data_IF_491909338693
#
_entry.id   IF_491909338693
#
_cell.length_a   1.000
_cell.length_b   1.000
_cell.length_c   1.000
_cell.angle_alpha   90.00
_cell.angle_beta   90.00
_cell.angle_gamma   90.00
#
_symmetry.space_group_name_H-M   'P 1'
#
loop_
_entity.id
_entity.type
_entity.pdbx_description
1 polymer ?
#
# COMPACT_ATOMS: atom_id res chain seq x y z
N UNK A 1 -8.81 20.74 2.46
CA UNK A 1 -10.26 20.32 1.58
C UNK A 1 -9.88 19.34 0.44
N UNK A 2 -8.93 19.34 0.08
CA UNK A 2 -8.74 18.59 -1.45
C UNK A 2 -8.90 16.83 -1.16
N UNK A 3 -8.41 16.98 0.23
CA UNK A 3 -8.57 15.03 0.98
C UNK A 3 -9.82 14.70 0.82
N UNK A 4 -10.18 15.26 2.05
CA UNK A 4 -11.80 14.76 1.64
C UNK A 4 -12.72 14.51 0.59
N UNK A 5 -12.45 15.88 -0.35
CA UNK A 5 -13.37 16.03 -1.58
C UNK A 5 -12.94 14.80 -2.75
N UNK A 6 -11.92 14.31 -2.49
CA UNK A 6 -10.77 13.68 -4.10
C UNK A 6 -10.87 12.72 -3.59
N UNK A 7 -10.22 11.59 -1.98
CA UNK A 7 -10.19 10.59 -1.82
C UNK A 7 -11.68 9.67 -1.02
N UNK A 8 -12.78 10.37 -0.98
CA UNK A 8 -14.13 10.15 -0.52
C UNK A 8 -14.80 9.45 -1.37
N UNK A 9 -15.14 10.14 -2.93
CA UNK A 9 -16.15 9.47 -3.72
C UNK A 9 -14.45 7.87 -4.43
N UNK A 10 -13.66 8.04 -4.29
CA UNK A 10 -13.09 6.70 -4.65
C UNK A 10 -13.24 5.65 -3.45
N UNK A 11 -13.17 6.17 -2.50
CA UNK A 11 -13.12 4.99 -0.99
C UNK A 11 -14.83 4.28 -1.06
N UNK A 12 -15.68 5.57 -1.52
CA UNK A 12 -17.27 5.24 -1.76
C UNK A 12 -17.65 4.08 -2.94
N UNK A 13 -16.80 4.23 -3.85
CA UNK A 13 -17.09 3.22 -5.00
C UNK A 13 -16.60 2.45 -4.77
N UNK A 14 -15.08 1.86 -4.21
CA UNK A 14 -14.38 0.98 -3.81
C UNK A 14 -15.10 0.09 -2.94
N UNK A 15 -15.48 0.80 -1.65
CA UNK A 15 -16.26 0.22 -0.86
C UNK A 15 -17.84 -0.42 -1.39
N UNK A 16 -18.32 0.10 -2.47
CA UNK A 16 -19.90 -0.03 -2.98
C UNK A 16 -19.20 -1.11 -3.53
N UNK A 17 -18.49 -1.51 -4.73
CA UNK A 17 -18.38 -2.28 -5.14
C UNK A 17 -17.43 -3.72 -4.56
N UNK A 18 -16.73 -3.78 -3.63
CA UNK A 18 -16.57 -4.56 -2.90
C UNK A 18 -17.55 -4.80 -1.88
N UNK A 19 -18.64 -4.47 -1.28
CA UNK A 19 -19.44 -5.05 -0.32
C UNK A 19 -20.61 -5.64 -1.60
N UNK A 20 -20.67 -5.09 -2.80
CA UNK A 20 -21.42 -6.01 -3.74
C UNK A 20 -20.93 -7.46 -3.94
N UNK A 21 -19.60 -7.62 -4.26
CA UNK A 21 -18.36 -8.78 -3.97
C UNK A 21 -18.81 -9.55 -3.21
N UNK A 22 -18.84 -8.75 -1.48
CA UNK A 22 -19.06 -9.26 -0.48
C UNK A 22 -20.30 -10.03 -0.29
N UNK A 23 -21.23 -9.72 -0.81
CA UNK A 23 -22.78 -10.07 -0.48
C UNK A 23 -23.34 -11.02 -1.45
N UNK A 24 -22.19 -10.88 -3.03
CA UNK A 24 -22.64 -11.96 -4.07
C UNK A 24 -21.89 -13.19 -3.44
N UNK A 25 -20.99 -13.43 -2.66
CA UNK A 25 -20.33 -14.35 -2.22
C UNK A 25 -19.30 -15.12 -3.12
N UNK A 26 -18.81 -13.94 -3.88
CA UNK A 26 -18.20 -13.85 -4.66
C UNK A 26 -16.07 -13.92 -4.09
N UNK A 27 -16.28 -13.53 -3.15
CA UNK A 27 -14.97 -13.00 -1.97
C UNK A 27 -14.72 -14.72 -1.62
N UNK A 28 -15.42 -15.10 -0.95
CA UNK A 28 -15.06 -17.35 -0.78
C UNK A 28 -14.62 -18.18 -1.83
N UNK A 29 -15.18 -17.59 -3.02
CA UNK A 29 -14.94 -18.15 -4.47
C UNK A 29 -13.81 -17.91 -4.51
N UNK A 30 -12.96 -16.73 -4.82
CA UNK A 30 -12.06 -16.26 -5.22
C UNK A 30 -10.70 -16.47 -4.04
N UNK A 31 -11.24 -16.96 -3.20
CA UNK A 31 -9.85 -17.16 -1.85
C UNK A 31 -10.06 -18.86 -2.44
N UNK A 32 -10.70 -19.57 -2.29
CA UNK A 32 -10.63 -20.76 -2.89
C UNK A 32 -9.45 -20.90 -4.43
N UNK A 33 -10.12 -20.04 -5.40
CA UNK A 33 -8.92 -20.06 -6.63
C UNK A 33 -8.06 -19.33 -6.58
N UNK A 34 -7.82 -18.84 -5.29
CA UNK A 34 -6.38 -18.06 -4.76
C UNK A 34 -5.74 -18.82 -4.34
N UNK A 35 -6.38 -19.74 -3.29
CA UNK A 35 -5.76 -20.48 -2.60
C UNK A 35 -4.29 -21.12 -2.90
N UNK A 36 -4.46 -22.14 -4.22
CA UNK A 36 -3.25 -22.71 -4.34
C UNK A 36 -1.98 -21.67 -4.48
N UNK A 37 -2.60 -20.46 -4.87
CA UNK A 37 -1.03 -19.29 -5.03
C UNK A 37 -0.50 -19.12 -3.75
N UNK A 38 -1.60 -18.60 -3.38
CA UNK A 38 -1.42 -18.36 -1.80
C UNK A 38 -0.47 -19.34 -0.76
N UNK A 39 -1.28 -20.31 -1.20
CA UNK A 39 -0.32 -21.68 -0.10
C UNK A 39 1.07 -21.63 -0.61
N UNK A 40 1.31 -21.55 -2.20
CA UNK A 40 2.88 -21.14 -2.52
C UNK A 40 3.54 -20.33 -1.77
N UNK A 41 3.34 -18.65 -1.59
CA UNK A 41 3.84 -17.67 -0.87
C UNK A 41 3.61 -18.23 0.89
N UNK A 42 3.02 -19.18 1.14
CA UNK A 42 2.96 -19.74 2.80
C UNK A 42 1.91 -19.09 3.58
N UNK A 43 0.80 -18.87 2.69
CA UNK A 43 -0.24 -17.84 3.05
C UNK A 43 -1.46 -18.65 3.16
N UNK A 44 -2.68 -18.61 4.18
CA UNK A 44 -3.86 -18.66 3.60
C UNK A 44 -4.85 -18.00 2.60
N UNK A 45 -5.25 -19.19 2.05
CA UNK A 45 -6.58 -18.68 0.83
C UNK A 45 -7.26 -17.19 1.51
N UNK A 46 -7.62 -17.14 2.76
CA UNK A 46 -8.87 -15.83 3.14
C UNK A 46 -7.82 -14.77 3.19
N UNK A 47 -6.57 -14.57 3.25
CA UNK A 47 -5.79 -13.95 3.08
C UNK A 47 -5.97 -13.24 1.62
N UNK A 48 -6.46 -13.64 0.75
CA UNK A 48 -7.04 -12.85 -0.39
C UNK A 48 -7.98 -11.28 0.08
N UNK A 49 -8.43 -12.15 0.99
CA UNK A 49 -9.53 -10.13 1.22
C UNK A 49 -8.73 -9.30 1.72
N UNK A 50 -8.41 -9.00 2.69
CA UNK A 50 -6.80 -8.58 2.86
C UNK A 50 -6.37 -7.91 1.53
N UNK A 51 -5.80 -8.69 1.13
CA UNK A 51 -5.09 -8.63 -0.09
C UNK A 51 -5.86 -7.50 -1.39
N UNK A 52 -7.16 -7.82 -1.46
CA UNK A 52 -7.91 -7.30 -2.56
C UNK A 52 -8.83 -6.13 -1.42
N UNK A 53 -8.39 -6.04 -0.22
CA UNK A 53 -8.85 -4.72 0.15
C UNK A 53 -7.88 -3.38 0.54
N UNK A 54 -6.72 -3.83 0.35
CA UNK A 54 -5.43 -3.09 0.06
C UNK A 54 -5.29 -2.73 -1.33
N UNK A 55 -5.39 -3.32 -1.85
CA UNK A 55 -5.57 -2.78 -3.54
C UNK A 55 -6.30 -1.43 -3.58
N UNK A 56 -7.35 -0.98 -2.82
CA UNK A 56 -8.24 0.35 -2.45
C UNK A 56 -7.62 0.91 -1.62
N UNK A 57 -7.11 0.54 -0.70
CA UNK A 57 -6.42 1.57 0.66
C UNK A 57 -5.58 0.08 1.42
N UNK A 58 -4.60 0.79 2.06
CA UNK A 58 -3.77 -0.13 2.74
C UNK A 58 -4.31 -0.01 3.87
N UNK A 59 -4.69 0.80 4.65
CA UNK A 59 -5.39 1.07 5.98
C UNK A 59 -6.60 -0.24 6.39
N UNK A 60 -7.60 -0.30 5.55
CA UNK A 60 -8.29 -1.43 5.57
C UNK A 60 -8.02 -2.85 5.79
N UNK A 61 -7.01 -2.89 4.30
CA UNK A 61 -6.30 -3.87 4.46
C UNK A 61 -5.64 -4.67 5.97
N UNK A 62 -4.65 -3.39 6.42
CA UNK A 62 -4.04 -4.03 7.59
C UNK A 62 -5.60 -4.33 8.25
N UNK A 63 -6.24 -3.77 8.92
CA UNK A 63 -7.32 -4.10 9.97
C UNK A 63 -8.22 -5.43 9.37
N UNK A 64 -8.47 -6.14 8.29
CA UNK A 64 -8.47 -7.28 7.89
C UNK A 64 -7.33 -8.37 8.71
N UNK A 65 -6.59 -7.85 8.59
CA UNK A 65 -5.54 -9.19 8.96
C UNK A 65 -6.08 -9.63 10.78
N UNK A 66 -6.65 -9.35 11.22
CA UNK A 66 -7.46 -9.20 12.47
C UNK A 66 -7.99 -11.40 12.14
N UNK A 67 -8.75 -11.08 10.86
CA UNK A 67 -9.38 -12.25 10.35
C UNK A 67 -7.97 -13.55 10.43
N UNK A 68 -6.83 -13.10 10.64
CA UNK A 68 -6.06 -14.06 10.42
C UNK A 68 -5.62 -14.90 11.73
N UNK A 69 -5.64 -16.39 11.75
CA UNK A 69 -5.21 -16.61 13.07
C UNK A 69 -4.19 -16.93 13.51
N UNK A 70 -2.78 -16.99 12.74
CA UNK A 70 -2.08 -17.20 12.99
C UNK A 70 -0.68 -15.60 12.82
N UNK A 71 0.73 -15.54 13.90
CA UNK A 71 1.41 -14.44 13.73
C UNK A 71 1.89 -14.39 12.49
N UNK A 72 2.35 -15.60 11.72
CA UNK A 72 3.42 -15.78 10.80
C UNK A 72 2.47 -15.52 9.52
N UNK A 73 1.41 -16.02 9.14
CA UNK A 73 0.59 -15.35 8.21
C UNK A 73 0.10 -13.80 8.42
N UNK A 74 -0.21 -12.99 9.16
CA UNK A 74 -0.55 -12.16 9.54
C UNK A 74 0.60 -11.18 8.82
N UNK A 75 1.74 -10.99 9.56
CA UNK A 75 3.07 -10.31 9.23
C UNK A 75 3.45 -11.21 7.44
N UNK A 76 3.52 -11.53 6.99
CA UNK A 76 3.48 -12.35 5.27
C UNK A 76 2.65 -11.52 5.06
N UNK A 77 1.39 -11.25 5.07
CA UNK A 77 -0.07 -10.87 4.41
C UNK A 77 0.18 -9.69 4.67
N UNK A 78 -0.02 -9.27 5.72
CA UNK A 78 0.64 -7.67 5.98
C UNK A 78 1.72 -6.83 4.74
N UNK A 79 3.22 -7.95 4.37
CA UNK A 79 4.09 -7.37 3.62
C UNK A 79 4.06 -7.63 2.66
N UNK A 80 2.58 -8.79 1.88
CA UNK A 80 2.33 -8.54 0.80
C UNK A 80 1.68 -7.47 0.38
N UNK A 81 0.95 -6.85 1.12
CA UNK A 81 -0.62 -5.96 0.97
C UNK A 81 0.64 -4.94 1.14
N UNK A 82 1.44 -4.55 1.69
CA UNK A 82 1.82 -3.34 1.56
C UNK A 82 3.01 -3.28 0.43
N UNK A 83 3.77 -4.49 -0.66
CA UNK A 83 4.19 -4.36 -1.61
C UNK A 83 3.63 -5.04 -3.31
N UNK A 84 2.46 -5.56 -2.99
CA UNK A 84 1.60 -6.01 -4.13
C UNK A 84 1.17 -5.10 -5.11
N UNK A 85 0.55 -4.17 -4.72
CA UNK A 85 0.01 -2.82 -5.30
C UNK A 85 0.02 -1.14 -4.74
N UNK A 86 0.74 -0.44 -5.26
CA UNK A 86 -0.17 0.60 -5.28
C UNK A 86 -1.66 1.25 -4.69
N UNK A 87 -2.39 2.10 -4.09
CA UNK A 87 -3.51 2.08 -3.46
C UNK A 87 -4.30 2.68 -4.49
N UNK A 88 -5.18 3.08 -5.02
CA UNK A 88 -6.20 3.11 -6.00
C UNK A 88 -5.69 5.00 -6.05
N UNK A 89 -5.75 5.71 -5.39
CA UNK A 89 -5.50 6.82 -5.76
C UNK A 89 -3.77 7.32 -6.50
N UNK A 90 -2.69 6.26 -5.88
CA UNK A 90 -1.56 6.29 -6.50
C UNK A 90 -1.41 5.24 -7.78
N UNK A 91 -2.68 4.73 -8.15
CA UNK A 91 -2.59 4.00 -9.85
C UNK A 91 -2.97 4.94 -10.67
N UNK A 92 -3.82 5.86 -10.49
CA UNK A 92 -4.10 6.58 -11.06
C UNK A 92 -3.53 7.88 -10.85
N UNK A 93 -2.82 8.46 -10.41
CA UNK A 93 -1.45 9.30 -10.29
C UNK A 93 -0.57 8.73 -11.33
N UNK A 94 -0.08 7.43 -11.13
CA UNK A 94 0.92 6.84 -12.12
C UNK A 94 0.42 6.76 -13.33
N UNK A 95 -0.63 6.66 -13.71
CA UNK A 95 -1.69 6.16 -14.55
C UNK A 95 -1.44 7.92 -15.71
N UNK A 96 -1.81 8.41 -14.77
CA UNK A 96 -2.22 10.33 -15.56
C UNK A 96 -0.40 10.52 -16.24
N UNK A 97 0.06 10.28 -14.93
CA UNK A 97 2.09 10.79 -14.61
C UNK A 97 2.78 10.36 -16.15
N UNK A 98 2.12 8.88 -16.40
CA UNK A 98 2.78 8.24 -17.32
C UNK A 98 2.72 8.66 -19.10
N UNK A 99 1.44 9.16 -18.86
CA UNK A 99 0.56 9.70 -20.15
C UNK A 99 1.43 10.81 -21.22
N UNK A 100 2.13 11.43 -20.10
CA UNK A 100 3.51 12.12 -20.20
C UNK A 100 4.72 11.44 -21.40
N UNK A 101 5.06 10.16 -20.71
CA UNK A 101 6.28 9.53 -20.63
C UNK A 101 5.58 8.03 -21.57
N UNK A 102 4.80 7.80 -21.93
CA UNK A 102 4.18 6.57 -22.92
C UNK A 102 3.70 5.59 -21.67
N UNK A 103 2.40 4.97 -22.12
CA UNK A 103 1.18 3.95 -21.48
C UNK A 103 2.80 2.41 -21.18
N UNK A 104 4.03 2.39 -22.18
CA UNK A 104 4.63 1.18 -21.33
C UNK A 104 5.50 1.28 -20.35
N UNK A 105 5.48 2.45 -19.90
CA UNK A 105 6.62 2.76 -18.98
C UNK A 105 5.47 2.87 -17.33
N UNK A 106 4.22 2.84 -17.46
CA UNK A 106 3.12 2.19 -16.19
C UNK A 106 2.88 1.15 -16.29
N UNK A 107 2.93 0.19 -17.06
CA UNK A 107 2.88 -1.50 -17.53
C UNK A 107 3.85 -1.69 -17.09
N UNK A 108 5.30 -0.92 -16.96
CA UNK A 108 6.50 -1.89 -16.62
C UNK A 108 6.93 -1.50 -15.14
N UNK A 109 5.95 -0.42 -14.42
CA UNK A 109 6.25 0.04 -13.18
C UNK A 109 5.28 -1.07 -12.54
N UNK A 110 4.04 -1.42 -12.92
CA UNK A 110 2.83 -2.49 -12.30
C UNK A 110 3.65 -3.84 -12.17
N UNK A 111 4.07 -4.20 -13.15
CA UNK A 111 4.55 -5.42 -13.53
C UNK A 111 6.10 -5.43 -12.51
N UNK A 112 6.89 -4.51 -12.79
CA UNK A 112 7.89 -4.92 -11.71
C UNK A 112 7.65 -4.80 -9.45
N UNK A 113 6.37 -3.93 -9.52
CA UNK A 113 5.95 -4.19 -7.83
C UNK A 113 5.14 -5.75 -7.94
N UNK A 114 4.48 -5.71 -9.01
CA UNK A 114 3.67 -7.41 -9.03
C UNK A 114 5.00 -8.25 -8.28
N UNK A 115 5.65 -8.37 -9.39
CA UNK A 115 7.13 -9.26 -9.21
C UNK A 115 7.22 -9.31 -7.97
N UNK A 116 8.31 -7.82 -7.70
CA UNK A 116 8.88 -8.27 -6.66
C UNK A 116 7.87 -8.10 -5.15
N UNK A 117 6.76 -7.97 -4.73
CA UNK A 117 6.02 -8.69 -4.08
C UNK A 117 6.06 -9.85 -3.69
N UNK A 118 5.91 -10.61 -4.81
CA UNK A 118 5.45 -11.92 -5.03
C UNK A 118 6.90 -12.64 -4.27
N UNK A 119 8.05 -12.27 -5.27
CA UNK A 119 9.61 -12.50 -4.77
C UNK A 119 9.90 -12.37 -3.37
N UNK A 120 9.69 -11.22 -2.52
CA UNK A 120 10.09 -10.79 -1.41
C UNK A 120 8.73 -11.66 0.26
N UNK A 121 7.54 -11.95 -0.55
CA UNK A 121 6.55 -12.74 -0.03
C UNK A 121 7.19 -14.68 -0.02
N UNK A 122 7.61 -14.81 -0.86
CA UNK A 122 8.54 -15.88 -1.32
C UNK A 122 9.40 -16.08 -0.53
N UNK A 123 10.45 -15.62 -0.48
CA UNK A 123 11.77 -15.07 0.33
C UNK A 123 11.74 -15.45 1.91
N UNK A 124 10.62 -14.64 2.33
CA UNK A 124 9.81 -14.64 3.80
C UNK A 124 9.55 -15.54 3.95
N UNK A 125 8.47 -16.42 3.11
CA UNK A 125 8.07 -17.50 3.49
C UNK A 125 8.96 -19.23 4.31
N UNK A 126 10.27 -18.89 3.51
CA UNK A 126 11.52 -19.45 3.83
C UNK A 126 12.02 -19.31 4.81
N UNK A 127 12.25 -17.95 5.60
CA UNK A 127 13.15 -17.55 6.42
C UNK A 127 12.08 -17.56 7.73
N UNK A 128 10.78 -17.31 7.51
CA UNK A 128 9.81 -17.48 8.67
C UNK A 128 9.32 -18.53 8.82
N UNK A 129 9.91 -19.75 10.18
CA UNK A 129 9.06 -20.87 10.55
C UNK A 129 7.92 -20.70 11.34
N UNK A 130 6.70 -21.60 10.81
CA UNK A 130 5.58 -21.42 11.33
C UNK A 130 4.55 -22.23 10.61
N UNK A 131 3.38 -22.76 11.03
CA UNK A 131 2.83 -24.07 10.15
C UNK A 131 1.42 -22.51 9.59
N UNK A 132 1.18 -23.22 8.47
CA UNK A 132 0.18 -22.61 7.62
C UNK A 132 -1.09 -23.10 8.12
N UNK A 133 -2.58 -22.50 8.38
CA UNK A 133 -3.56 -23.67 9.09
C UNK A 133 -3.93 -23.73 7.62
N UNK A 134 -4.85 -24.65 7.93
CA UNK A 134 -5.70 -26.18 6.78
C UNK A 134 -7.16 -25.24 6.75
N UNK A 135 -7.34 -24.80 5.29
CA UNK A 135 -8.26 -23.29 5.33
C UNK A 135 -9.73 -24.84 5.12
N UNK A 136 -10.52 -24.97 6.29
CA UNK A 136 -11.69 -25.39 6.61
C UNK A 136 -13.24 -24.33 6.58
N UNK A 137 -13.43 -24.31 5.07
CA UNK A 137 -14.20 -22.71 5.12
C UNK A 137 -15.18 -23.90 4.12
N UNK A 138 -16.66 -23.77 4.91
CA UNK A 138 -17.55 -24.33 3.74
C UNK A 138 -17.99 -23.06 3.16
N UNK A 139 -18.09 -23.03 1.82
CA UNK A 139 -18.73 -22.58 0.60
C UNK A 139 -20.03 -21.76 1.14
N UNK A 140 -20.26 -20.70 1.59
CA UNK A 140 -21.38 -20.31 1.96
C UNK A 140 -22.34 -20.52 0.63
N UNK A 141 -23.45 -20.53 0.30
CA UNK A 141 -24.71 -20.25 -0.86
C UNK A 141 -24.74 -18.94 -0.97
N UNK A 142 -24.59 -18.75 -2.15
CA UNK A 142 -25.47 -17.53 -3.19
C UNK A 142 -26.63 -16.94 -2.31
N UNK A 143 -26.29 -15.74 -1.81
CA UNK A 143 -26.72 -14.87 -1.09
C UNK A 143 -27.72 -13.86 -2.13
N UNK A 144 -28.97 -13.33 -2.25
CA UNK A 144 -29.45 -12.47 -2.72
C UNK A 144 -29.16 -10.91 -2.12
N UNK A 145 -28.89 -10.00 -3.32
CA UNK A 145 -28.52 -8.80 -2.90
C UNK A 145 -29.71 -8.27 -1.74
N UNK A 146 -29.35 -7.64 -0.82
CA UNK A 146 -30.48 -7.13 0.34
C UNK A 146 -29.58 -5.49 -0.07
N UNK A 147 -30.39 -4.47 -0.55
CA UNK A 147 -30.00 -3.29 -0.84
C UNK A 147 -29.71 -2.43 0.85
N UNK A 148 -30.74 -2.60 1.63
CA UNK A 148 -30.96 -1.89 2.92
C UNK A 148 -29.71 -2.36 3.88
N UNK A 149 -28.75 -3.54 3.69
CA UNK A 149 -27.89 -4.32 4.22
C UNK A 149 -26.85 -3.98 3.75
N UNK A 150 -26.92 -3.25 2.15
CA UNK A 150 -25.75 -3.27 1.66
C UNK A 150 -25.26 -1.49 2.11
N UNK A 151 -26.39 -0.89 1.83
CA UNK A 151 -25.69 0.46 2.24
C UNK A 151 -25.81 1.06 4.04
N UNK A 152 -26.39 0.33 4.50
CA UNK A 152 -25.80 -0.03 6.12
C UNK A 152 -24.34 -0.28 6.65
N UNK A 153 -24.25 -1.27 5.73
CA UNK A 153 -22.63 -1.91 5.52
C UNK A 153 -21.78 -1.02 5.32
N UNK A 154 -21.90 0.10 3.96
CA UNK A 154 -20.92 0.84 3.51
C UNK A 154 -21.14 2.03 4.62
N UNK A 155 -22.16 2.53 5.47
CA UNK A 155 -22.01 3.73 5.95
C UNK A 155 -21.56 3.19 7.61
N UNK A 156 -21.72 2.18 7.60
CA UNK A 156 -20.22 1.64 8.86
C UNK A 156 -19.48 1.76 8.66
N UNK A 157 -18.96 1.09 7.29
CA UNK A 157 -17.43 0.97 6.75
C UNK A 157 -16.61 2.01 6.64
N UNK A 158 -17.32 3.41 6.48
CA UNK A 158 -17.25 4.53 5.88
C UNK A 158 -17.09 5.34 7.33
N UNK A 159 -17.96 5.21 8.41
CA UNK A 159 -18.14 5.96 9.57
C UNK A 159 -16.70 5.56 10.13
N UNK A 160 -16.47 4.39 10.52
CA UNK A 160 -15.38 3.79 10.90
C UNK A 160 -13.98 4.26 10.51
N UNK A 161 -13.43 4.69 9.46
CA UNK A 161 -12.56 5.21 8.69
C UNK A 161 -12.30 6.45 8.40
N UNK A 162 -13.90 7.29 8.84
CA UNK A 162 -13.42 8.69 8.70
C UNK A 162 -13.27 8.95 10.16
N UNK A 163 -13.65 8.16 11.39
CA UNK A 163 -13.44 8.49 12.87
C UNK A 163 -11.82 7.90 13.29
N UNK A 164 -11.38 7.08 12.44
CA UNK A 164 -10.03 6.35 12.74
C UNK A 164 -9.13 7.44 11.71
N UNK A 165 -9.36 7.38 10.73
CA UNK A 165 -8.46 7.74 9.60
C UNK A 165 -8.11 9.38 9.91
N UNK A 166 -9.01 10.29 9.79
CA UNK A 166 -8.94 11.67 9.71
C UNK A 166 -8.40 12.56 10.57
N UNK A 167 -8.44 11.61 12.01
CA UNK A 167 -7.94 12.52 13.20
C UNK A 167 -5.82 12.01 12.97
N UNK A 168 -6.18 11.04 12.73
CA UNK A 168 -4.55 10.64 12.56
C UNK A 168 -4.14 11.33 11.31
N UNK A 169 -4.59 11.71 10.02
CA UNK A 169 -4.45 12.59 9.23
C UNK A 169 -4.62 14.22 9.48
N UNK A 170 -5.26 14.46 10.10
CA UNK A 170 -5.02 16.09 10.96
C UNK A 170 -4.14 16.02 11.77
N UNK A 171 -3.67 14.99 12.59
CA UNK A 171 -2.32 15.20 13.23
C UNK A 171 -1.46 14.91 12.69
N UNK A 172 -1.45 14.08 11.41
CA UNK A 172 0.05 14.18 10.84
C UNK A 172 0.28 15.50 10.00
N UNK A 173 -0.65 15.82 9.71
CA UNK A 173 0.04 17.69 8.74
C UNK A 173 0.29 18.49 9.89
N UNK A 174 -0.62 18.41 11.17
CA UNK A 174 -0.28 19.25 12.38
C UNK A 174 1.54 19.24 12.75
N UNK A 175 1.72 17.76 12.66
CA UNK A 175 3.08 17.42 12.61
C UNK A 175 4.03 18.02 12.11
N UNK A 176 3.90 17.84 10.65
CA UNK A 176 4.48 18.43 9.50
C UNK A 176 4.88 19.79 9.79
N UNK A 177 3.77 20.77 9.67
CA UNK A 177 3.28 21.92 9.95
C UNK A 177 4.80 22.15 10.86
N UNK A 178 4.39 21.48 12.15
CA UNK A 178 5.70 22.36 13.34
C UNK A 178 7.26 21.35 12.82
N UNK A 179 7.03 20.30 12.07
CA UNK A 179 8.63 19.97 11.76
C UNK A 179 9.09 21.17 10.67
N UNK A 180 8.67 21.47 9.61
CA UNK A 180 9.00 22.30 8.84
C UNK A 180 9.24 23.67 9.08
N UNK A 181 8.28 24.64 10.22
CA UNK A 181 8.39 25.80 10.78
C UNK A 181 10.24 25.48 11.89
N UNK A 182 10.07 24.15 12.09
CA UNK A 182 11.36 24.52 12.97
C UNK A 182 12.89 23.51 11.59
N UNK A 183 12.45 23.98 10.83
CA UNK A 183 13.65 23.67 9.72
C UNK A 183 14.18 21.98 9.48
N UNK A 184 13.27 21.33 10.59
CA UNK A 184 13.93 19.43 10.98
C UNK A 184 13.76 18.62 8.85
N UNK A 185 12.68 19.21 8.61
CA UNK A 185 12.56 18.81 6.92
C UNK A 185 13.88 19.01 6.24
N UNK A 186 14.40 20.28 6.21
CA UNK A 186 15.60 20.49 5.65
C UNK A 186 16.77 19.99 5.45
N UNK A 187 16.75 20.16 6.93
CA UNK A 187 18.15 19.24 7.69
C UNK A 187 17.83 17.52 7.39
N UNK A 188 16.79 16.60 7.53
CA UNK A 188 16.20 15.30 6.91
C UNK A 188 16.80 15.36 5.42
N UNK A 189 15.99 16.13 4.67
CA UNK A 189 16.58 16.51 3.03
C UNK A 189 17.87 16.30 2.74
N UNK A 190 18.67 17.17 3.40
CA UNK A 190 19.92 17.25 2.94
C UNK A 190 20.50 16.09 3.35
N UNK A 191 20.78 15.24 5.17
CA UNK A 191 21.16 14.03 5.11
C UNK A 191 21.02 12.85 4.84
N UNK A 192 19.52 12.63 4.87
CA UNK A 192 18.82 11.43 4.34
C UNK A 192 18.61 11.22 2.37
N UNK A 193 17.94 12.63 2.15
CA UNK A 193 17.45 12.56 0.68
C UNK A 193 18.74 12.57 -0.10
N UNK A 194 19.96 13.28 -0.15
CA UNK A 194 20.77 13.63 -0.78
C UNK A 194 21.24 12.30 -1.18
N UNK A 195 21.73 11.54 -0.49
CA UNK A 195 22.42 10.13 -0.37
C UNK A 195 21.70 9.15 -0.99
N UNK A 196 20.02 9.62 -0.61
CA UNK A 196 19.35 8.41 -1.75
C UNK A 196 19.00 9.11 -3.10
N UNK A 197 18.65 10.59 -3.38
CA UNK A 197 19.04 11.17 -4.58
C UNK A 197 20.02 10.83 -5.37
N UNK A 198 21.06 10.30 -5.04
CA UNK A 198 22.32 10.31 -5.60
C UNK A 198 22.75 8.64 -6.12
N UNK A 199 22.22 8.02 -4.97
CA UNK A 199 21.89 6.26 -5.53
C UNK A 199 21.17 5.95 -6.19
N UNK A 200 19.77 6.47 -6.67
CA UNK A 200 18.74 6.54 -7.42
C UNK A 200 19.05 7.28 -8.80
N UNK A 201 19.80 8.00 -8.90
CA UNK A 201 20.61 9.15 -9.97
C UNK A 201 19.54 9.96 -10.35
N UNK A 202 18.46 10.56 -8.90
CA UNK A 202 17.63 11.49 -9.24
C UNK A 202 17.88 12.91 -9.16
N UNK A 203 17.34 13.77 -8.98
CA UNK A 203 17.83 15.59 -9.18
C UNK A 203 17.33 15.46 -7.21
N UNK A 204 18.13 16.61 -7.06
CA UNK A 204 18.69 16.71 -5.46
C UNK A 204 17.29 17.48 -4.70
N UNK A 205 16.19 17.89 -5.68
CA UNK A 205 14.97 18.38 -4.89
C UNK A 205 13.99 16.78 -4.33
N UNK A 206 13.62 15.84 -5.06
CA UNK A 206 13.42 14.64 -4.85
C UNK A 206 13.19 14.43 -3.37
N UNK A 207 14.25 15.01 -2.46
CA UNK A 207 14.49 14.56 -0.95
C UNK A 207 13.22 15.04 -0.39
N UNK A 208 12.81 16.04 -0.95
CA UNK A 208 11.51 16.72 -0.17
C UNK A 208 9.98 16.40 -0.73
N UNK A 209 9.98 15.74 -1.53
CA UNK A 209 8.95 14.73 -2.07
C UNK A 209 9.18 13.48 -1.30
N UNK A 210 10.51 13.28 -1.30
CA UNK A 210 10.34 11.54 -0.33
C UNK A 210 9.68 11.77 1.33
N UNK A 211 10.19 13.31 1.68
CA UNK A 211 9.76 13.09 3.25
C UNK A 211 7.99 13.74 2.94
N UNK A 212 8.17 14.20 2.04
CA UNK A 212 6.12 14.30 1.81
C UNK A 212 5.45 13.52 2.04
N UNK A 213 6.05 12.00 1.20
CA UNK A 213 5.27 10.73 0.46
C UNK A 213 5.43 10.33 1.84
N UNK A 214 5.97 10.53 3.50
CA UNK A 214 5.62 9.54 4.31
C UNK A 214 3.88 9.67 4.45
N UNK A 215 3.75 11.42 4.51
CA UNK A 215 2.41 11.61 5.00
C UNK A 215 1.62 11.09 4.37
N UNK A 216 2.20 11.82 3.07
CA UNK A 216 0.91 11.70 1.55
C UNK A 216 1.18 11.02 0.20
N UNK A 217 1.08 9.96 0.46
CA UNK A 217 1.88 8.71 -0.28
C UNK A 217 1.28 9.63 -1.87
N UNK A 218 -0.08 9.45 -1.91
CA UNK A 218 -0.60 9.45 -3.01
C UNK A 218 -0.44 11.15 -4.02
N UNK A 219 -0.16 12.03 -3.20
CA UNK A 219 0.33 13.64 -3.77
C UNK A 219 1.35 13.58 -4.05
N UNK A 220 2.75 12.83 -3.84
CA UNK A 220 3.72 12.99 -3.95
C UNK A 220 4.35 12.33 -4.91
N UNK A 221 3.32 11.99 -5.87
CA UNK A 221 3.48 10.70 -7.23
C UNK A 221 2.87 12.51 -8.32
N UNK A 222 2.40 12.90 -7.63
CA UNK A 222 2.15 14.33 -8.37
C UNK A 222 3.09 15.67 -8.27
N UNK A 223 3.26 15.81 -7.03
CA UNK A 223 4.60 16.73 -7.31
C UNK A 223 6.12 16.16 -7.96
N UNK A 224 5.82 15.33 -8.74
CA UNK A 224 6.93 14.74 -9.69
C UNK A 224 6.40 15.62 -11.05
N UNK A 225 5.49 15.98 -11.31
CA UNK A 225 4.93 16.77 -11.98
C UNK A 225 6.04 17.77 -12.84
N UNK A 226 6.35 18.56 -12.09
CA UNK A 226 7.28 19.89 -12.50
C UNK A 226 8.82 19.85 -12.71
N UNK A 227 9.29 18.57 -12.28
CA UNK A 227 10.26 17.89 -12.82
C UNK A 227 10.42 17.43 -13.63
N UNK A 228 11.32 18.24 -14.84
CA UNK A 228 11.56 17.53 -16.20
C UNK A 228 12.48 16.17 -16.10
N UNK A 229 11.81 15.22 -15.32
CA UNK A 229 12.67 13.71 -15.26
C UNK A 229 13.08 13.51 -16.82
N UNK A 230 13.70 12.78 -17.04
CA UNK A 230 13.86 11.31 -17.92
C UNK A 230 12.99 10.15 -17.64
N UNK A 231 11.84 9.64 -18.28
CA UNK A 231 11.53 8.15 -18.24
C UNK A 231 11.64 7.20 -17.59
N UNK A 232 13.01 6.87 -17.31
CA UNK A 232 14.00 6.00 -16.28
C UNK A 232 14.22 6.93 -15.14
N UNK A 233 14.06 8.13 -14.86
CA UNK A 233 14.46 8.78 -13.68
C UNK A 233 12.50 8.59 -13.15
N UNK A 234 11.62 8.65 -13.52
CA UNK A 234 10.29 8.69 -13.48
C UNK A 234 9.92 7.27 -13.21
N UNK A 235 10.52 5.99 -13.86
CA UNK A 235 9.77 4.96 -13.48
C UNK A 235 10.93 4.80 -11.73
N UNK A 236 12.33 4.44 -11.70
CA UNK A 236 12.91 4.46 -10.50
C UNK A 236 12.10 5.35 -9.25
N UNK A 237 11.78 6.71 -9.47
CA UNK A 237 11.07 7.25 -8.34
C UNK A 237 9.71 6.69 -8.12
N UNK A 238 8.86 6.70 -9.28
CA UNK A 238 7.63 5.73 -8.75
C UNK A 238 7.97 4.05 -7.97
N UNK A 239 8.55 3.81 -8.74
CA UNK A 239 8.83 2.37 -7.77
C UNK A 239 8.84 2.85 -6.12
N UNK A 240 10.09 3.54 -6.29
CA UNK A 240 10.49 4.06 -4.74
C UNK A 240 9.60 4.57 -3.83
N UNK A 241 8.82 5.32 -4.24
CA UNK A 241 8.05 5.73 -3.45
C UNK A 241 6.69 4.89 -3.07
N UNK A 242 6.65 4.21 -3.92
CA UNK A 242 5.49 2.95 -4.11
C UNK A 242 5.77 2.35 -2.86
N UNK A 243 6.93 1.89 -2.61
CA UNK A 243 7.84 0.60 -1.97
C UNK A 243 8.38 1.13 -0.59
N UNK A 244 8.60 2.49 -0.53
CA UNK A 244 9.20 2.69 0.40
C UNK A 244 9.21 3.11 2.32
N UNK A 245 8.52 3.48 2.64
CA UNK A 245 7.33 3.90 3.87
C UNK A 245 5.81 3.75 3.57
N UNK A 246 5.08 2.92 4.37
CA UNK A 246 3.18 2.68 4.03
C UNK A 246 3.07 4.82 4.52
N UNK A 247 2.33 5.75 4.26
CA UNK A 247 1.44 6.41 4.76
C UNK A 247 1.31 6.48 6.20
N UNK A 248 1.23 7.74 6.59
CA UNK A 248 1.05 7.42 8.35
C UNK A 248 -0.02 7.05 8.87
N UNK A 249 -0.88 7.16 8.45
CA UNK A 249 -2.54 6.53 9.13
C UNK A 249 -1.89 4.49 8.48
N UNK A 250 -1.42 3.95 7.39
CA UNK A 250 -1.18 3.25 7.31
C UNK A 250 -0.08 1.96 8.18
N UNK A 251 0.87 3.01 8.53
CA UNK A 251 1.91 3.14 9.60
C UNK A 251 1.74 3.00 11.12
N UNK A 252 0.89 3.64 11.77
CA UNK A 252 -0.24 3.35 13.09
C UNK A 252 -1.09 2.38 13.18
N UNK A 253 -1.79 2.53 11.95
CA UNK A 253 -2.47 1.10 11.84
C UNK A 253 -1.96 0.29 12.04
N UNK A 254 -0.85 -0.14 10.94
CA UNK A 254 0.50 -1.29 11.44
C UNK A 254 0.70 -1.89 12.79
N UNK A 255 1.31 -0.34 13.42
CA UNK A 255 1.73 -0.96 14.91
C UNK A 255 0.51 -1.29 15.94
N UNK A 256 -0.56 -0.58 15.65
CA UNK A 256 -1.74 -0.97 16.52
C UNK A 256 -2.11 -2.20 16.21
N UNK A 257 -1.64 -2.69 14.63
CA UNK A 257 -2.40 -4.36 14.80
C UNK A 257 -1.12 -5.52 15.11
N UNK A 258 0.23 -5.32 14.68
CA UNK A 258 1.14 -5.81 14.27
C UNK A 258 1.82 -6.07 15.87
N UNK A 259 1.75 -4.68 16.87
CA UNK A 259 2.73 -4.41 17.88
C UNK A 259 3.79 -3.15 17.10
N UNK A 260 4.46 -2.58 17.83
CA UNK A 260 5.54 -1.80 17.59
C UNK A 260 6.75 -2.65 17.00
N UNK A 261 7.37 -3.52 17.68
CA UNK A 261 8.52 -4.54 17.18
C UNK A 261 8.32 -5.19 15.74
N UNK A 262 7.12 -6.05 15.67
CA UNK A 262 6.88 -6.47 14.17
C UNK A 262 6.80 -5.58 13.41
N UNK A 263 5.93 -4.31 13.49
CA UNK A 263 5.41 -3.12 12.66
C UNK A 263 6.85 -2.44 12.38
N UNK A 264 7.93 -2.07 13.20
CA UNK A 264 8.88 -1.61 13.04
C UNK A 264 9.99 -2.55 11.62
N UNK A 265 9.80 -4.39 12.34
CA UNK A 265 10.67 -4.73 11.07
C UNK A 265 9.95 -5.07 9.71
N UNK A 266 8.65 -4.69 9.67
CA UNK A 266 7.71 -5.10 8.26
C UNK A 266 8.65 -3.49 7.33
N UNK A 267 8.84 -1.98 8.16
CA UNK A 267 9.18 -0.91 7.72
C UNK A 267 10.45 -1.22 7.55
N UNK A 268 11.42 -2.17 7.95
CA UNK A 268 12.61 -1.31 7.94
C UNK A 268 12.90 -2.76 6.38
N UNK A 269 12.50 -4.18 6.31
CA UNK A 269 12.23 -4.95 5.55
C UNK A 269 11.73 -3.98 4.10
N UNK A 270 10.92 -2.82 4.08
CA UNK A 270 9.74 -2.41 2.81
C UNK A 270 11.18 -1.21 2.89
N UNK A 271 11.92 -0.74 3.65
CA UNK A 271 13.12 0.50 2.77
C UNK A 271 14.06 -0.12 2.52
N UNK A 272 14.40 -1.52 2.98
CA UNK A 272 16.09 -2.32 2.48
C UNK A 272 15.20 -2.98 0.94
N UNK A 273 14.10 -3.35 0.56
CA UNK A 273 13.83 -4.13 -0.40
C UNK A 273 13.11 -2.52 -1.37
N UNK A 274 12.81 -1.55 -1.30
CA UNK A 274 12.61 -0.40 -1.92
C UNK A 274 13.81 0.46 -2.65
N UNK A 275 14.97 0.23 -1.51
CA UNK A 275 16.32 0.65 -2.18
C UNK A 275 17.02 -0.45 -2.76
N UNK A 276 16.70 -2.18 -2.69
CA UNK A 276 17.17 -2.81 -3.58
C UNK A 276 16.92 -3.01 -5.00
N UNK A 277 15.66 -2.82 -4.94
CA UNK A 277 14.63 -3.09 -6.48
C UNK A 277 14.89 -0.95 -7.16
N UNK A 278 14.72 -0.56 -6.38
CA UNK A 278 15.04 0.65 -7.22
C UNK A 278 16.81 1.24 -7.51
N UNK A 279 17.56 0.26 -6.88
CA UNK A 279 18.39 0.44 -7.29
C UNK A 279 19.06 -0.48 -8.65
N UNK A 280 18.73 -1.80 -8.30
CA UNK A 280 18.20 -2.64 -9.47
C UNK A 280 18.05 -2.56 -10.84
N UNK A 281 16.48 -1.10 -11.22
CA UNK A 281 15.78 -0.49 -12.13
C UNK A 281 17.16 0.21 -12.41
N UNK A 282 17.12 0.79 -11.55
CA UNK A 282 18.12 2.28 -12.34
C UNK A 282 19.55 1.41 -12.43
N UNK A 283 19.98 0.78 -12.54
CA UNK A 283 21.41 0.02 -13.40
C UNK A 283 20.44 -0.84 -14.69
N UNK A 284 19.39 -1.05 -15.04
CA UNK A 284 18.92 -1.57 -16.41
C UNK A 284 18.28 -1.30 -16.80
N UNK A 285 17.90 0.01 -16.88
CA UNK A 285 17.17 1.04 -17.43
C UNK A 285 18.36 1.90 -18.03
#
# INVERSE_FOLDING_TARGET
YIPLVVVFPYLFSFYLVLSILEDIGYIPRLAVMLDAFLHRLGIHGYSSVPALLGLGCKVPGIFALRLLETKKEKFLTAVLLLMIAPCMPQTSMILVLATKYGIKYAVLIFLILFFTAIIVSFILNRILKGETTELFVEIPPYRMLSLSLLIKKIYIRMKEFFVDAVPLIIFGIFVINIFDILGIIKIFSETIGKPISFILGLPKEISIVLISGFLRKDVSISLLTPFDLTAKQFVVASIFLVLYLPCVSTFFTLVKEQGVKEGLKILFLMLLVAFLVSFSVNIIL
#
